data_IF_746187152286
#
_entry.id   IF_746187152286
#
_cell.length_a   1.000
_cell.length_b   1.000
_cell.length_c   1.000
_cell.angle_alpha   90.00
_cell.angle_beta   90.00
_cell.angle_gamma   90.00
#
_symmetry.space_group_name_H-M   'P 1'
#
loop_
_entity.id
_entity.type
_entity.pdbx_description
1 polymer ?
#
# COMPACT_ATOMS: atom_id res chain seq x y z
N UNK A 1 6.20 19.08 5.84
CA UNK A 1 6.38 17.65 5.13
C UNK A 1 6.01 16.58 5.77
N UNK A 2 5.27 15.89 4.84
CA UNK A 2 4.59 14.36 5.57
C UNK A 2 5.16 13.49 6.13
N UNK A 3 5.13 13.34 7.55
CA UNK A 3 5.46 12.63 8.54
C UNK A 3 5.75 11.43 8.03
N UNK A 4 7.61 10.65 7.87
CA UNK A 4 8.09 10.02 7.32
C UNK A 4 7.01 8.64 8.52
N UNK A 5 6.82 8.79 10.02
CA UNK A 5 6.65 8.00 10.91
C UNK A 5 5.24 7.60 10.67
N UNK A 6 4.55 7.97 9.64
CA UNK A 6 3.08 7.64 10.11
C UNK A 6 3.02 5.96 9.12
N UNK A 7 2.21 5.25 10.16
CA UNK A 7 1.75 4.30 9.40
C UNK A 7 0.68 4.41 7.90
N UNK A 8 1.66 4.12 6.95
CA UNK A 8 1.19 3.33 5.36
C UNK A 8 0.61 2.09 5.12
N UNK A 9 -0.54 1.85 4.72
CA UNK A 9 -1.44 0.51 4.67
C UNK A 9 -2.17 1.20 3.07
N UNK A 10 -1.12 0.20 2.10
CA UNK A 10 -1.16 0.54 0.54
C UNK A 10 -2.05 -0.62 -0.39
N UNK A 11 -2.89 -0.57 -0.86
CA UNK A 11 -3.62 -1.71 -1.52
C UNK A 11 -4.15 -0.96 -3.27
N UNK A 12 -4.47 -2.15 -4.32
CA UNK A 12 -4.70 -1.54 -5.49
C UNK A 12 -5.77 -2.69 -6.07
N UNK A 13 -6.05 -2.59 -6.93
CA UNK A 13 -7.21 -3.62 -7.61
C UNK A 13 -6.25 -4.49 -7.62
N UNK A 14 -5.19 -5.04 -8.47
CA UNK A 14 -4.83 -6.69 -8.59
C UNK A 14 -3.40 -6.75 -7.62
N UNK A 15 -2.67 -5.67 -6.89
CA UNK A 15 -1.44 -5.70 -6.30
C UNK A 15 -0.39 -5.13 -6.70
N UNK A 16 -0.08 -5.45 -8.05
CA UNK A 16 0.91 -4.64 -9.00
C UNK A 16 1.37 -3.62 -8.49
N UNK A 17 0.05 -2.16 -8.53
CA UNK A 17 0.85 -0.70 -8.11
C UNK A 17 1.12 -0.73 -6.89
N UNK A 18 0.49 -1.20 -5.76
CA UNK A 18 0.45 -1.22 -4.34
C UNK A 18 2.18 -1.78 -3.64
N UNK A 19 2.64 -2.71 -4.48
CA UNK A 19 3.70 -3.37 -4.58
C UNK A 19 4.87 -2.30 -4.85
N UNK A 20 4.85 -1.61 -6.44
CA UNK A 20 5.78 -0.38 -6.65
C UNK A 20 5.63 0.71 -6.13
N UNK A 21 4.51 1.25 -5.16
CA UNK A 21 4.34 2.06 -4.60
C UNK A 21 5.49 2.34 -3.19
N UNK A 22 5.15 0.80 -2.48
CA UNK A 22 5.51 0.53 -1.28
C UNK A 22 7.24 0.44 -1.63
N UNK A 23 7.97 0.49 -2.57
CA UNK A 23 9.34 0.35 -3.51
C UNK A 23 9.68 1.53 -3.40
N UNK A 24 8.60 2.66 -3.50
CA UNK A 24 9.15 3.89 -4.28
C UNK A 24 9.11 4.58 -2.92
N UNK A 25 8.52 4.22 -1.57
CA UNK A 25 8.17 5.19 -0.48
C UNK A 25 9.42 4.33 0.18
N UNK A 26 9.48 3.61 0.26
CA UNK A 26 10.78 2.57 1.34
C UNK A 26 12.27 3.39 0.22
N UNK A 27 12.50 4.18 -0.89
CA UNK A 27 13.57 4.14 -1.41
C UNK A 27 13.19 5.80 -0.79
N UNK A 28 12.40 6.85 -0.73
CA UNK A 28 12.17 7.52 0.20
C UNK A 28 12.21 8.32 1.49
N UNK A 29 12.07 6.63 1.76
CA UNK A 29 12.59 6.72 3.31
C UNK A 29 11.34 7.01 4.24
N UNK A 30 10.60 6.37 3.82
CA UNK A 30 9.11 5.45 4.52
C UNK A 30 9.74 4.16 5.27
N UNK A 31 9.42 4.14 6.83
CA UNK A 31 9.92 2.82 7.39
C UNK A 31 8.51 2.23 7.33
N UNK A 32 7.37 2.55 8.01
CA UNK A 32 6.42 2.16 8.73
C UNK A 32 5.61 1.80 7.02
N UNK A 33 5.64 1.05 6.00
CA UNK A 33 5.05 1.16 4.72
C UNK A 33 4.75 -0.52 4.41
N UNK A 34 3.27 -0.92 4.34
CA UNK A 34 2.52 -2.24 4.28
C UNK A 34 1.87 -2.32 2.89
N UNK A 35 2.03 -3.18 2.21
CA UNK A 35 0.75 -3.60 1.33
C UNK A 35 0.03 -4.57 1.73
N UNK A 36 -0.96 -4.62 1.14
CA UNK A 36 -2.01 -5.11 1.13
C UNK A 36 -2.56 -6.19 0.30
N UNK A 37 -1.62 -5.50 -0.81
CA UNK A 37 -1.91 -6.50 -1.97
C UNK A 37 -3.34 -6.06 -3.34
N UNK A 38 -4.05 -6.95 -3.42
CA UNK A 38 -4.91 -6.73 -4.50
C UNK A 38 -6.09 -6.85 -3.42
N UNK A 39 -6.97 -5.77 -3.66
CA UNK A 39 -8.57 -6.08 -3.33
C UNK A 39 -9.76 -6.73 -4.03
N UNK A 40 -9.02 -7.41 -5.06
CA UNK A 40 -9.94 -8.57 -5.84
C UNK A 40 -9.62 -9.57 -5.05
N UNK A 41 -8.84 -9.67 -4.20
CA UNK A 41 -8.15 -11.50 -3.73
C UNK A 41 -8.88 -11.11 -2.15
N UNK A 42 -9.62 -10.20 -1.85
CA UNK A 42 -9.89 -10.16 -0.47
C UNK A 42 -11.30 -10.46 0.21
N UNK A 43 -11.33 -11.64 1.33
CA UNK A 43 -12.62 -12.23 1.34
C UNK A 43 -13.83 -11.26 1.33
N UNK A 44 -13.62 -10.06 0.84
CA UNK A 44 -15.24 -9.36 1.83
C UNK A 44 -15.72 -8.76 0.39
N UNK A 45 -16.87 -8.00 1.04
CA UNK A 45 -17.42 -7.30 0.36
C UNK A 45 -16.99 -6.43 -0.21
N UNK A 46 -16.87 -5.47 -1.61
CA UNK A 46 -16.71 -4.15 -2.13
C UNK A 46 -17.74 -3.40 -2.15
N UNK A 47 -17.41 -1.99 -1.67
CA UNK A 47 -18.71 -1.27 -1.93
C UNK A 47 -17.82 -0.62 -2.92
N UNK A 48 -18.75 -0.31 -4.31
CA UNK A 48 -18.44 0.64 -5.86
C UNK A 48 -18.60 1.70 -5.47
#
# INVERSE_FOLDING_TARGET
AKNKNSILYIYCQSGARSARACQILSAKGYTNVYNLGGIMGWPYEIVR
#
